data_IF_784225150632
#
_entry.id   IF_784225150632
#
_cell.length_a   1.000
_cell.length_b   1.000
_cell.length_c   1.000
_cell.angle_alpha   90.00
_cell.angle_beta   90.00
_cell.angle_gamma   90.00
#
_symmetry.space_group_name_H-M   'P 1'
#
loop_
_entity.id
_entity.type
_entity.pdbx_description
1 polymer ?
#
# COMPACT_ATOMS: atom_id res chain seq x y z
N UNK A 1 1.41 17.93 33.92
CA UNK A 1 1.13 18.28 35.69
C UNK A 1 0.48 17.45 36.16
N UNK A 2 1.02 16.78 37.74
CA UNK A 2 -0.14 16.17 38.09
C UNK A 2 1.22 14.97 39.24
N UNK A 3 2.07 14.96 39.62
CA UNK A 3 3.10 14.58 40.23
C UNK A 3 2.18 14.55 42.09
N UNK A 4 1.39 13.11 42.37
CA UNK A 4 1.26 13.25 43.71
C UNK A 4 2.85 12.53 44.44
N UNK A 5 2.58 12.71 45.63
CA UNK A 5 3.68 12.95 46.60
C UNK A 5 3.24 11.76 47.50
N UNK A 6 4.17 10.80 47.82
CA UNK A 6 3.41 9.65 49.10
C UNK A 6 5.01 9.46 49.96
N UNK A 7 4.85 9.12 51.17
CA UNK A 7 5.92 9.41 52.10
C UNK A 7 7.60 8.99 51.60
N UNK A 8 8.12 10.52 50.88
CA UNK A 8 9.46 11.31 50.98
C UNK A 8 10.33 10.60 50.06
N UNK A 9 9.63 9.19 49.62
CA UNK A 9 10.64 8.26 48.59
C UNK A 9 9.60 8.40 47.15
N UNK A 10 10.61 8.48 45.93
CA UNK A 10 10.13 8.37 44.63
C UNK A 10 10.37 7.15 44.21
N UNK A 11 9.47 6.19 44.59
CA UNK A 11 9.48 5.19 43.52
C UNK A 11 8.81 5.23 42.47
N UNK A 12 9.65 6.11 41.07
CA UNK A 12 9.92 6.44 40.08
C UNK A 12 9.42 4.95 39.06
N UNK A 13 8.76 3.91 39.82
CA UNK A 13 8.76 2.35 38.98
C UNK A 13 7.96 2.19 37.53
N UNK A 14 6.71 3.19 37.42
CA UNK A 14 5.78 2.58 36.56
C UNK A 14 5.32 3.94 36.06
N UNK A 15 5.67 4.66 35.01
CA UNK A 15 5.64 5.57 33.79
C UNK A 15 6.34 5.16 32.75
N UNK A 16 7.41 4.23 32.63
CA UNK A 16 8.70 4.45 31.26
C UNK A 16 7.51 2.89 30.89
N UNK A 17 6.57 2.00 30.51
CA UNK A 17 6.31 1.48 29.93
C UNK A 17 5.29 1.74 28.89
N UNK A 18 4.82 2.85 28.89
CA UNK A 18 3.77 3.70 27.98
C UNK A 18 3.74 4.41 26.35
N UNK A 19 6.07 3.97 26.48
CA UNK A 19 5.93 4.61 25.65
C UNK A 19 7.14 4.10 24.88
N UNK A 20 7.26 2.61 24.61
CA UNK A 20 8.24 1.48 24.17
C UNK A 20 7.47 1.49 22.70
N UNK A 21 8.14 1.82 21.88
CA UNK A 21 7.43 1.01 20.69
C UNK A 21 7.65 -0.19 20.34
N UNK A 22 6.36 -0.50 20.11
CA UNK A 22 6.75 -2.41 19.31
C UNK A 22 7.82 -2.52 18.73
N UNK A 23 8.62 -1.59 17.64
CA UNK A 23 10.27 -1.87 17.59
C UNK A 23 10.81 -2.27 18.69
N UNK A 24 11.08 -1.49 19.61
CA UNK A 24 11.50 -1.35 20.74
C UNK A 24 11.84 -2.93 21.23
N UNK A 25 10.88 -3.29 21.78
CA UNK A 25 9.85 -4.53 22.29
C UNK A 25 10.64 -5.99 21.47
N UNK A 26 10.38 -6.14 20.65
CA UNK A 26 10.65 -6.90 19.27
C UNK A 26 12.11 -6.95 18.67
N UNK A 27 12.71 -6.05 18.80
CA UNK A 27 13.96 -5.59 17.93
C UNK A 27 14.06 -5.43 16.18
N UNK A 28 12.89 -5.57 16.19
CA UNK A 28 12.88 -5.58 14.43
C UNK A 28 12.21 -4.33 14.26
N UNK A 29 12.63 -3.84 13.20
CA UNK A 29 12.27 -2.09 12.47
C UNK A 29 12.18 -2.99 10.77
N UNK A 30 11.33 -2.95 10.47
CA UNK A 30 10.90 -3.07 8.73
C UNK A 30 10.66 -1.54 8.23
N UNK A 31 11.95 -1.31 7.27
CA UNK A 31 12.28 -0.59 6.37
C UNK A 31 11.07 -0.35 4.91
N UNK A 32 10.46 0.28 4.43
CA UNK A 32 9.72 0.62 3.35
C UNK A 32 10.65 1.06 2.49
N UNK A 33 10.83 0.44 0.96
CA UNK A 33 11.45 0.50 -0.10
C UNK A 33 10.67 1.30 -0.92
N UNK A 34 11.55 2.54 -1.86
CA UNK A 34 10.40 3.21 -2.43
C UNK A 34 10.27 2.67 -3.64
N UNK A 35 8.74 3.48 -3.88
CA UNK A 35 7.98 2.83 -4.52
C UNK A 35 8.30 3.12 -6.29
N UNK A 36 9.67 2.79 -7.00
CA UNK A 36 10.00 2.98 -8.30
C UNK A 36 8.88 3.06 -9.09
N UNK A 37 9.25 3.42 -10.38
CA UNK A 37 7.62 3.13 -11.72
C UNK A 37 7.90 1.74 -12.29
N UNK A 38 9.05 1.21 -12.36
CA UNK A 38 9.14 -0.06 -13.11
C UNK A 38 8.07 -1.34 -12.05
N UNK A 39 8.56 -0.79 -10.81
CA UNK A 39 7.92 -1.80 -9.60
C UNK A 39 6.45 -1.41 -9.52
N UNK A 40 5.94 -0.15 -9.94
CA UNK A 40 4.47 -0.27 -9.88
C UNK A 40 3.85 -0.84 -11.31
N UNK A 41 5.05 -0.48 -12.16
CA UNK A 41 4.18 -1.12 -13.58
C UNK A 41 4.01 -2.50 -13.39
N UNK A 42 5.04 -3.10 -12.93
CA UNK A 42 4.88 -4.60 -12.65
C UNK A 42 4.12 -5.46 -11.97
N UNK A 43 3.36 -4.79 -10.66
CA UNK A 43 2.32 -4.35 -10.02
C UNK A 43 1.45 -4.60 -10.76
N UNK A 44 0.90 -3.64 -11.23
CA UNK A 44 0.10 -3.12 -12.51
C UNK A 44 -0.35 -4.57 -13.07
N UNK A 45 0.28 -5.08 -13.57
CA UNK A 45 0.67 -5.58 -14.42
C UNK A 45 0.19 -7.14 -13.92
N UNK A 46 0.91 -7.55 -13.22
CA UNK A 46 0.40 -8.43 -12.12
C UNK A 46 -1.27 -8.73 -11.67
N UNK A 47 -1.53 -7.81 -11.13
CA UNK A 47 -2.84 -7.29 -11.07
C UNK A 47 -3.48 -7.39 -11.89
N UNK A 48 -3.55 -7.03 -13.44
CA UNK A 48 -4.30 -7.26 -14.02
C UNK A 48 -4.86 -9.08 -14.60
N UNK A 49 -3.47 -9.34 -14.24
CA UNK A 49 -3.00 -10.91 -15.03
C UNK A 49 -4.21 -11.56 -14.28
N UNK A 50 -4.15 -11.62 -12.42
CA UNK A 50 -4.86 -12.13 -11.71
C UNK A 50 -6.23 -11.56 -12.01
N UNK A 51 -7.09 -10.41 -11.72
CA UNK A 51 -7.94 -10.13 -11.94
C UNK A 51 -8.81 -10.39 -13.46
N UNK A 52 -8.21 -10.67 -14.44
CA UNK A 52 -8.47 -11.14 -15.92
C UNK A 52 -8.83 -12.91 -15.73
N UNK A 53 -7.69 -13.69 -14.39
CA UNK A 53 -8.15 -15.04 -14.48
C UNK A 53 -9.14 -15.33 -13.42
N UNK A 54 -9.53 -14.25 -12.58
CA UNK A 54 -10.54 -14.22 -11.54
C UNK A 54 -11.64 -14.11 -12.35
N UNK A 55 -11.46 -13.26 -13.56
CA UNK A 55 -13.20 -13.17 -13.89
C UNK A 55 -13.22 -13.73 -15.83
N UNK A 56 -12.19 -14.88 -15.83
CA UNK A 56 -12.38 -15.83 -16.71
C UNK A 56 -11.90 -14.52 -18.21
N UNK A 57 -11.59 -13.86 -18.10
CA UNK A 57 -11.05 -12.99 -19.58
C UNK A 57 -9.44 -12.96 -19.54
N UNK A 58 -9.18 -12.89 -20.90
CA UNK A 58 -7.71 -12.87 -21.43
C UNK A 58 -6.99 -11.69 -20.73
N UNK A 59 -5.81 -11.72 -19.97
CA UNK A 59 -5.25 -10.76 -19.60
C UNK A 59 -4.17 -9.82 -20.78
N UNK A 60 -4.41 -9.03 -20.76
CA UNK A 60 -3.61 -8.04 -21.93
C UNK A 60 -2.61 -6.80 -21.36
N UNK A 61 -1.48 -6.98 -21.67
CA UNK A 61 -0.60 -5.86 -21.15
C UNK A 61 0.49 -5.20 -22.69
N UNK A 62 0.03 -4.14 -22.72
CA UNK A 62 0.82 -3.36 -23.74
C UNK A 62 1.69 -2.12 -23.35
N UNK A 63 2.39 -1.51 -24.30
CA UNK A 63 3.15 -0.13 -23.70
C UNK A 63 1.73 0.95 -23.39
N UNK A 64 1.09 0.86 -24.92
CA UNK A 64 -0.06 2.27 -24.23
C UNK A 64 -0.70 1.83 -22.67
N UNK A 65 -1.18 0.34 -22.08
CA UNK A 65 -2.10 0.50 -21.10
C UNK A 65 -0.85 0.64 -19.75
N UNK A 66 0.38 0.21 -20.30
CA UNK A 66 1.49 1.23 -19.35
C UNK A 66 1.38 2.31 -18.98
N UNK A 67 1.46 3.39 -20.18
CA UNK A 67 1.40 4.23 -19.94
C UNK A 67 0.05 5.07 -19.48
N UNK A 68 -0.94 4.79 -19.56
CA UNK A 68 -2.09 4.84 -19.34
C UNK A 68 -2.25 4.88 -17.93
N UNK A 69 -1.85 3.19 -16.93
CA UNK A 69 -1.25 3.14 -15.84
C UNK A 69 -0.50 4.51 -15.39
N UNK A 70 0.95 4.42 -15.60
CA UNK A 70 1.75 5.65 -15.02
C UNK A 70 1.03 7.53 -15.32
N UNK A 71 -0.13 7.21 -15.82
CA UNK A 71 -1.28 8.40 -16.11
C UNK A 71 -1.39 8.69 -14.99
N UNK A 72 -2.26 7.67 -14.79
CA UNK A 72 -2.69 7.41 -13.34
C UNK A 72 -2.67 7.44 -12.34
N UNK A 73 -1.36 7.15 -12.21
CA UNK A 73 -0.33 7.06 -10.56
C UNK A 73 0.05 8.68 -10.49
N UNK A 74 0.01 9.18 -11.34
CA UNK A 74 0.07 10.64 -11.38
C UNK A 74 -0.83 11.43 -10.88
N UNK A 75 -2.00 11.41 -11.13
CA UNK A 75 -3.44 11.67 -11.39
C UNK A 75 -3.71 11.38 -9.50
N UNK A 76 -3.28 10.28 -9.27
CA UNK A 76 -3.37 9.93 -7.38
C UNK A 76 -2.47 10.25 -6.81
N UNK A 77 -1.33 11.24 -7.07
CA UNK A 77 -0.50 11.42 -6.54
C UNK A 77 0.20 10.66 -5.62
N UNK A 78 -0.01 9.39 -5.73
CA UNK A 78 1.69 8.46 -5.54
C UNK A 78 0.95 7.09 -6.44
N UNK A 79 2.26 6.31 -6.62
CA UNK A 79 2.66 5.37 -6.45
C UNK A 79 2.65 3.92 -5.45
N UNK A 80 1.72 2.89 -5.38
CA UNK A 80 1.73 2.36 -4.69
C UNK A 80 0.82 1.29 -4.86
N UNK A 81 0.83 0.17 -3.98
CA UNK A 81 0.00 -1.32 -4.24
C UNK A 81 -1.34 -0.90 -4.41
N UNK A 82 -2.00 -0.60 -3.37
CA UNK A 82 -3.53 0.68 -3.54
C UNK A 82 -3.94 1.30 -5.04
N UNK A 83 -2.81 2.18 -5.51
CA UNK A 83 -2.91 2.73 -6.72
C UNK A 83 -3.44 1.83 -7.95
N UNK A 84 -2.27 1.03 -7.76
CA UNK A 84 -2.27 -0.40 -8.91
C UNK A 84 -3.66 -1.17 -9.13
N UNK A 85 -4.07 -1.27 -7.57
CA UNK A 85 -5.34 -2.31 -7.73
C UNK A 85 -6.45 -1.33 -7.75
N UNK A 86 -6.33 -0.20 -7.67
CA UNK A 86 -7.32 0.86 -8.20
C UNK A 86 -7.52 0.36 -9.90
N UNK A 87 -5.98 1.05 -10.50
CA UNK A 87 -6.20 1.33 -11.71
C UNK A 87 -6.60 0.09 -12.60
N UNK A 88 -5.77 -1.32 -11.73
CA UNK A 88 -6.12 -2.76 -12.75
C UNK A 88 -7.73 -2.88 -12.73
N UNK A 89 -8.65 -2.67 -11.33
CA UNK A 89 -10.03 -2.87 -11.32
C UNK A 89 -10.80 -2.04 -12.44
N UNK A 90 -10.18 -0.75 -12.27
CA UNK A 90 -10.55 0.54 -13.42
C UNK A 90 -10.63 0.56 -15.13
N UNK A 91 -9.73 -0.59 -15.53
CA UNK A 91 -8.98 -0.85 -16.36
C UNK A 91 -9.89 -2.27 -16.86
N UNK A 92 -10.28 -3.41 -16.12
CA UNK A 92 -10.99 -4.67 -16.29
C UNK A 92 -12.50 -4.30 -16.67
N UNK A 93 -12.78 -3.13 -15.27
CA UNK A 93 -14.22 -2.67 -15.91
C UNK A 93 -14.58 -2.10 -17.13
N UNK A 94 -13.52 -0.96 -17.49
CA UNK A 94 -13.88 -0.72 -18.84
C UNK A 94 -13.79 -1.71 -20.17
N UNK A 95 -13.03 -2.62 -20.00
CA UNK A 95 -12.98 -3.77 -20.75
C UNK A 95 -14.07 -4.64 -20.57
N UNK A 96 -14.47 -5.12 -19.75
CA UNK A 96 -15.62 -5.60 -19.80
C UNK A 96 -16.94 -5.13 -20.26
N UNK A 97 -16.70 -3.64 -19.95
CA UNK A 97 -18.21 -2.92 -20.50
C UNK A 97 -17.62 -2.53 -21.78
N UNK A 98 -17.23 -2.87 -22.80
CA UNK A 98 -17.08 -2.44 -24.17
C UNK A 98 -16.86 -4.12 -25.11
N UNK A 99 -16.60 -5.14 -24.10
CA UNK A 99 -17.24 -6.05 -24.74
C UNK A 99 -18.50 -6.18 -24.74
N UNK A 100 -19.42 -6.04 -23.70
CA UNK A 100 -21.02 -6.49 -23.19
C UNK A 100 -21.79 -5.84 -24.31
N UNK A 101 -21.30 -4.67 -24.94
CA UNK A 101 -21.95 -3.29 -26.09
C UNK A 101 -21.43 -3.65 -27.19
#
# INVERSE_FOLDING_TARGET
>A
LGAKMVHNEIHHGEAVEEKISLSDRFGLWVSFYVFKQDLYLEIVQKTIARLCVESSIEPQWDEGLAKTAIKWSHEKSKRCGRTALQFARHWLGQHMLEKDG
#
